data_IF_932383502437
#
_entry.id   IF_932383502437
#
_cell.length_a   1.000
_cell.length_b   1.000
_cell.length_c   1.000
_cell.angle_alpha   90.00
_cell.angle_beta   90.00
_cell.angle_gamma   90.00
#
_symmetry.space_group_name_H-M   'P 1'
#
loop_
_entity.id
_entity.type
_entity.pdbx_description
1 polymer ?
#
# COMPACT_ATOMS: atom_id res chain seq x y z
N UNK A 1 -30.64 20.37 -22.32
CA UNK A 1 -30.69 19.33 -22.19
C UNK A 1 -29.67 18.22 -22.64
N UNK A 2 -28.86 17.94 -22.11
CA UNK A 2 -27.56 16.90 -22.35
C UNK A 2 -27.79 15.42 -21.61
N UNK A 3 -27.46 14.99 -23.09
CA UNK A 3 -27.78 13.30 -22.95
C UNK A 3 -26.20 13.10 -21.87
N UNK A 4 -27.31 12.35 -21.00
CA UNK A 4 -26.19 10.96 -20.31
C UNK A 4 -25.32 9.92 -20.89
N UNK A 5 -24.11 10.63 -21.06
CA UNK A 5 -24.09 9.51 -22.11
C UNK A 5 -23.65 8.00 -21.16
N UNK A 6 -25.03 6.93 -22.26
CA UNK A 6 -25.00 5.57 -21.29
C UNK A 6 -23.81 4.85 -21.04
N UNK A 7 -22.67 5.25 -21.19
CA UNK A 7 -21.23 5.01 -20.86
C UNK A 7 -21.18 5.04 -19.39
N UNK A 8 -21.67 6.14 -19.08
CA UNK A 8 -21.42 6.92 -17.31
C UNK A 8 -22.43 6.13 -16.44
N UNK A 9 -23.39 5.65 -17.50
CA UNK A 9 -24.80 5.00 -16.60
C UNK A 9 -24.58 3.79 -16.48
N UNK A 10 -23.52 3.00 -17.55
CA UNK A 10 -22.89 1.47 -17.70
C UNK A 10 -21.97 1.75 -16.05
N UNK A 11 -21.07 2.21 -16.13
CA UNK A 11 -20.58 2.59 -15.05
C UNK A 11 -21.00 2.68 -14.30
N UNK A 12 -21.98 3.64 -13.81
CA UNK A 12 -22.44 3.68 -12.74
C UNK A 12 -23.23 2.65 -12.19
N UNK A 13 -23.88 1.86 -12.85
CA UNK A 13 -24.37 0.74 -12.66
C UNK A 13 -23.13 -0.78 -12.96
N UNK A 14 -22.16 -0.56 -13.51
CA UNK A 14 -21.58 -1.78 -13.20
C UNK A 14 -20.60 -1.48 -11.77
N UNK A 15 -20.37 -0.40 -11.29
CA UNK A 15 -20.04 -0.03 -9.83
C UNK A 15 -21.15 -1.10 -9.20
N UNK A 16 -22.28 -0.20 -9.32
CA UNK A 16 -23.28 -0.09 -8.03
C UNK A 16 -23.17 -1.69 -8.22
N UNK A 17 -23.63 -2.64 -8.49
CA UNK A 17 -23.90 -3.93 -9.32
C UNK A 17 -22.30 -4.95 -8.74
N UNK A 18 -20.55 -4.06 -8.72
CA UNK A 18 -19.89 -4.70 -8.29
C UNK A 18 -20.25 -4.48 -6.49
N UNK A 19 -20.23 -3.41 -6.38
CA UNK A 19 -20.34 -2.78 -4.46
C UNK A 19 -21.82 -3.36 -3.92
N UNK A 20 -23.20 -4.08 -4.47
CA UNK A 20 -23.59 -4.82 -4.13
C UNK A 20 -23.59 -5.70 -4.33
N UNK A 21 -22.95 -6.48 -4.93
CA UNK A 21 -21.91 -7.63 -5.29
C UNK A 21 -21.48 -8.54 -4.77
N UNK A 22 -20.68 -7.80 -3.44
CA UNK A 22 -19.84 -8.12 -2.34
C UNK A 22 -20.82 -8.84 -1.61
N UNK A 23 -21.46 -10.27 -1.70
CA UNK A 23 -22.07 -10.83 -0.98
C UNK A 23 -21.64 -11.38 0.32
N UNK A 24 -22.74 -10.80 1.34
CA UNK A 24 -22.08 -11.35 2.88
C UNK A 24 -21.50 -12.12 3.50
N UNK A 25 -21.52 -13.35 2.25
CA UNK A 25 -20.89 -15.19 2.56
C UNK A 25 -19.73 -15.37 1.40
N UNK A 26 -19.19 -13.91 1.08
CA UNK A 26 -17.57 -14.36 1.08
C UNK A 26 -16.95 -15.45 2.07
N UNK A 27 -17.68 -16.00 1.83
CA UNK A 27 -16.29 -17.47 2.77
C UNK A 27 -15.20 -17.47 1.97
N UNK A 28 -14.17 -16.01 2.70
CA UNK A 28 -12.77 -15.62 2.21
C UNK A 28 -12.38 -17.39 2.97
N UNK A 29 -12.27 -18.10 2.34
CA UNK A 29 -11.49 -19.85 2.41
C UNK A 29 -10.30 -19.49 3.53
N UNK A 30 -9.51 -18.40 3.96
CA UNK A 30 -8.67 -18.71 4.57
C UNK A 30 -9.01 -17.08 5.34
N UNK A 31 -9.02 -17.19 6.44
CA UNK A 31 -9.01 -15.98 7.30
C UNK A 31 -8.06 -14.91 7.80
N UNK A 32 -6.92 -15.48 7.44
CA UNK A 32 -5.71 -14.52 7.27
C UNK A 32 -5.26 -13.62 6.03
N UNK A 33 -5.25 -12.37 6.86
CA UNK A 33 -4.95 -11.22 6.35
C UNK A 33 -3.36 -10.80 5.98
N UNK A 34 -2.62 -10.36 5.20
CA UNK A 34 -1.05 -10.22 5.07
C UNK A 34 -1.04 -8.86 4.93
N UNK A 35 -0.84 -7.72 5.99
CA UNK A 35 -0.39 -6.50 5.81
C UNK A 35 1.10 -6.56 5.22
N UNK A 36 1.31 -5.72 3.86
CA UNK A 36 2.96 -5.60 3.75
C UNK A 36 3.16 -4.11 3.48
N UNK A 37 3.96 -3.43 4.30
CA UNK A 37 4.16 -2.06 4.38
C UNK A 37 5.57 -1.78 4.31
N UNK A 38 6.16 -0.37 3.59
CA UNK A 38 8.01 0.11 4.15
C UNK A 38 7.61 0.81 5.82
N UNK A 39 8.85 0.44 6.04
CA UNK A 39 9.08 0.71 7.56
C UNK A 39 9.04 2.50 7.84
N UNK A 40 8.78 2.91 6.93
CA UNK A 40 8.50 4.53 7.45
C UNK A 40 7.12 5.22 7.98
N UNK A 41 6.98 5.81 8.77
CA UNK A 41 5.55 6.16 9.20
C UNK A 41 4.64 6.86 8.74
N UNK A 42 5.06 7.53 8.00
CA UNK A 42 4.20 7.96 6.84
C UNK A 42 3.37 7.25 6.20
N UNK A 43 3.93 6.49 5.51
CA UNK A 43 3.04 4.51 5.24
C UNK A 43 2.61 3.86 6.33
N UNK A 44 3.21 3.40 7.37
CA UNK A 44 2.89 2.57 7.80
C UNK A 44 1.53 3.14 9.02
N UNK A 45 1.65 4.21 9.11
CA UNK A 45 0.81 4.46 10.65
C UNK A 45 -0.88 3.82 10.05
N UNK A 46 -0.86 4.10 8.95
CA UNK A 46 -2.33 3.84 8.60
C UNK A 46 -2.78 2.33 8.55
N UNK A 47 -1.84 1.79 8.12
CA UNK A 47 -1.75 -0.71 8.33
C UNK A 47 -1.62 -0.62 9.76
N UNK A 48 -1.28 0.51 10.46
CA UNK A 48 -0.60 0.18 12.59
C UNK A 48 -2.64 0.23 13.07
N UNK A 49 -3.25 1.47 12.16
CA UNK A 49 -4.41 1.92 12.37
C UNK A 49 -5.37 1.01 12.04
N UNK A 50 -5.00 0.44 10.91
CA UNK A 50 -6.29 -0.67 10.50
C UNK A 50 -5.82 -1.80 11.31
N UNK A 51 -4.60 -2.45 11.44
CA UNK A 51 -4.38 -3.50 12.33
C UNK A 51 -5.26 -3.49 13.22
N UNK A 52 -5.30 -2.54 14.08
CA UNK A 52 -6.38 -2.20 15.43
C UNK A 52 -7.21 -2.53 15.08
N UNK A 53 -8.07 -1.77 13.99
CA UNK A 53 -9.26 -1.60 13.97
C UNK A 53 -9.97 -3.34 13.53
N UNK A 54 -9.05 -3.91 12.48
CA UNK A 54 -9.31 -5.32 12.48
C UNK A 54 -9.27 -6.07 13.53
N UNK A 55 -8.35 -6.04 14.35
CA UNK A 55 -8.31 -6.78 15.65
C UNK A 55 -9.01 -6.67 16.49
N UNK A 56 -10.04 -5.48 16.67
CA UNK A 56 -11.10 -5.26 17.72
C UNK A 56 -12.11 -5.81 17.42
N UNK A 57 -12.56 -5.43 16.01
CA UNK A 57 -13.82 -5.70 15.42
C UNK A 57 -13.59 -7.38 14.80
N UNK A 58 -12.90 -7.77 14.53
CA UNK A 58 -12.89 -9.36 13.42
C UNK A 58 -12.01 -9.94 14.50
N UNK A 59 -12.00 -10.46 15.92
CA UNK A 59 -10.84 -11.12 16.45
C UNK A 59 -10.57 -12.57 16.03
N UNK A 60 -11.78 -13.05 15.05
CA UNK A 60 -10.91 -14.54 14.70
C UNK A 60 -10.47 -14.26 13.15
N UNK A 61 -9.88 -13.31 12.67
CA UNK A 61 -9.11 -12.52 11.86
C UNK A 61 -7.21 -13.20 12.04
N UNK A 62 -6.80 -13.86 11.23
CA UNK A 62 -5.15 -14.00 11.85
C UNK A 62 -4.66 -12.85 10.64
N UNK A 63 -4.13 -12.27 11.75
CA UNK A 63 -3.30 -11.01 10.66
C UNK A 63 -1.93 -11.56 11.09
N UNK A 64 -0.99 -11.23 9.92
CA UNK A 64 -0.14 -11.42 9.23
C UNK A 64 0.15 -9.99 9.26
N UNK A 65 1.96 -9.40 9.17
CA UNK A 65 2.30 -8.40 9.28
C UNK A 65 3.92 -8.56 8.64
N UNK A 66 4.06 -8.18 7.13
CA UNK A 66 5.56 -8.19 6.76
C UNK A 66 5.91 -6.72 6.51
N UNK A 67 7.04 -6.76 7.13
CA UNK A 67 7.90 -5.18 6.80
C UNK A 67 9.10 -5.37 7.27
N UNK A 68 9.78 -4.51 7.32
CA UNK A 68 11.73 -4.25 7.94
C UNK A 68 11.89 -4.04 9.54
N UNK A 69 12.87 -4.38 9.53
CA UNK A 69 12.62 -4.77 11.02
C UNK A 69 12.50 -3.41 11.97
N UNK A 70 12.50 -1.81 11.84
CA UNK A 70 12.19 -0.85 12.37
C UNK A 70 10.81 -0.60 12.49
N UNK A 71 10.10 -1.74 12.40
CA UNK A 71 8.60 -1.62 12.79
C UNK A 71 8.14 -2.65 13.67
N UNK A 72 8.74 -3.83 13.88
CA UNK A 72 8.50 -4.90 14.76
C UNK A 72 7.57 -4.14 16.09
N UNK A 73 8.56 -3.19 16.74
CA UNK A 73 8.11 -2.58 18.02
C UNK A 73 6.59 -1.95 18.29
N UNK A 74 6.67 -1.68 16.81
CA UNK A 74 5.46 -0.64 17.06
C UNK A 74 4.18 -1.35 16.33
N UNK A 75 4.08 -3.01 15.62
CA UNK A 75 3.32 -4.03 15.59
C UNK A 75 3.22 -4.36 17.07
N UNK A 76 4.38 -4.81 17.80
CA UNK A 76 4.05 -5.74 18.86
C UNK A 76 3.69 -5.03 19.96
N UNK A 77 3.67 -3.23 19.98
CA UNK A 77 2.82 -2.51 20.70
C UNK A 77 1.26 -2.28 20.24
N UNK A 78 0.75 -2.48 19.29
CA UNK A 78 -0.40 -2.61 18.53
C UNK A 78 -1.02 -3.76 19.07
N UNK A 79 -0.25 -5.15 18.88
CA UNK A 79 -0.84 -6.56 19.49
C UNK A 79 -1.06 -6.09 20.87
N UNK A 80 -0.50 -5.99 21.56
CA UNK A 80 -0.83 -6.45 22.92
C UNK A 80 -1.40 -5.35 23.57
N UNK A 81 -1.55 -3.63 23.24
CA UNK A 81 -2.47 -2.93 23.52
C UNK A 81 -4.21 -3.34 23.16
N UNK A 82 -4.24 -3.58 22.18
CA UNK A 82 -6.05 -3.64 21.74
C UNK A 82 -6.10 -5.52 21.26
N UNK A 83 -5.68 -6.28 21.65
CA UNK A 83 -6.27 -7.76 21.65
C UNK A 83 -6.92 -7.63 22.64
N UNK A 84 -7.99 -8.03 22.67
CA UNK A 84 -9.02 -8.72 23.42
C UNK A 84 -8.44 -10.00 23.96
N UNK A 85 -9.15 -10.22 25.31
CA UNK A 85 -8.60 -11.83 25.42
C UNK A 85 -8.67 -12.81 24.52
N UNK A 86 -9.76 -12.78 23.65
CA UNK A 86 -9.68 -14.05 22.65
C UNK A 86 -9.46 -13.84 21.20
N UNK A 87 -8.38 -12.28 21.02
CA UNK A 87 -7.93 -12.08 19.89
C UNK A 87 -6.78 -12.54 19.28
N UNK A 88 -6.36 -13.19 18.17
CA UNK A 88 -4.91 -13.48 17.70
C UNK A 88 -3.77 -12.40 18.01
N UNK A 89 -2.74 -12.65 18.49
CA UNK A 89 -1.76 -11.58 17.97
C UNK A 89 -1.19 -11.93 16.58
N UNK A 90 -0.89 -10.08 16.53
CA UNK A 90 -0.54 -9.70 15.24
C UNK A 90 0.97 -10.67 14.45
N UNK A 91 1.10 -11.39 13.76
CA UNK A 91 2.61 -12.15 13.70
C UNK A 91 3.29 -11.43 12.61
N UNK A 92 4.78 -10.88 13.16
CA UNK A 92 5.45 -10.15 12.26
C UNK A 92 6.41 -11.57 11.57
N UNK A 93 6.64 -10.81 10.24
CA UNK A 93 7.40 -11.47 8.98
C UNK A 93 8.29 -10.27 8.84
N UNK A 94 9.26 -10.38 9.17
CA UNK A 94 10.85 -9.80 8.75
C UNK A 94 11.02 -9.82 7.33
N UNK A 95 11.13 -8.32 6.65
CA UNK A 95 11.91 -8.69 5.38
C UNK A 95 13.46 -8.32 5.51
N UNK A 96 14.44 -9.25 5.10
CA UNK A 96 16.16 -8.79 5.15
C UNK A 96 15.86 -7.82 4.05
N UNK A 97 16.04 -6.36 4.09
CA UNK A 97 16.63 -5.28 3.47
C UNK A 97 17.02 -4.16 3.87
N UNK A 98 17.26 -2.92 3.17
CA UNK A 98 17.51 -1.95 3.29
C UNK A 98 16.38 -1.47 2.98
N UNK A 99 15.35 -0.60 4.46
CA UNK A 99 14.50 0.18 4.19
C UNK A 99 14.51 0.98 3.12
N UNK A 100 13.21 1.78 2.33
CA UNK A 100 13.27 2.42 1.79
C UNK A 100 13.98 3.84 1.70
N UNK A 101 13.48 4.84 3.64
CA UNK A 101 14.09 5.96 3.63
C UNK A 101 15.97 5.97 3.71
N UNK A 102 15.97 4.51 3.83
CA UNK A 102 17.75 4.70 4.26
C UNK A 102 18.45 4.33 3.17
N UNK A 103 17.37 3.88 1.87
CA UNK A 103 18.02 3.47 0.71
C UNK A 103 18.06 4.87 0.09
N UNK A 104 17.04 5.85 0.26
CA UNK A 104 17.02 7.29 -0.75
C UNK A 104 18.02 8.18 0.11
N UNK A 105 18.27 7.96 1.10
CA UNK A 105 19.39 8.69 2.09
C UNK A 105 21.04 7.81 1.55
N UNK A 106 21.05 6.79 1.09
CA UNK A 106 22.42 6.06 0.55
C UNK A 106 22.69 6.28 -0.83
N UNK A 107 21.25 7.35 -1.85
CA UNK A 107 21.74 7.23 -2.82
C UNK A 107 22.09 8.55 -2.99
N UNK A 108 22.30 8.78 -1.91
CA UNK A 108 22.33 10.85 -1.52
C UNK A 108 21.39 11.81 -1.65
N UNK A 109 20.51 11.21 -1.63
CA UNK A 109 19.22 12.23 -1.58
C UNK A 109 18.41 12.28 -0.23
N UNK A 110 18.12 13.60 -0.06
CA UNK A 110 18.26 14.21 1.63
C UNK A 110 16.28 14.00 1.39
N UNK A 111 15.89 13.93 2.25
CA UNK A 111 14.25 14.35 2.21
C UNK A 111 14.05 16.00 2.25
N UNK A 112 15.35 16.36 2.69
CA UNK A 112 15.35 17.94 2.97
C UNK A 112 15.30 18.51 2.36
N UNK A 113 16.01 18.05 0.76
CA UNK A 113 16.44 18.54 -0.34
C UNK A 113 15.43 18.48 -1.48
N UNK A 114 14.18 17.92 -1.20
CA UNK A 114 13.09 17.33 -1.51
C UNK A 114 12.35 18.89 -2.02
N UNK A 115 12.02 20.17 -1.28
CA UNK A 115 11.56 20.90 -1.27
C UNK A 115 12.40 21.96 -2.42
N UNK A 116 11.41 22.54 -3.95
CA UNK A 116 12.47 23.13 -5.04
C UNK A 116 11.44 24.26 -4.79
N UNK A 117 12.28 24.86 -5.51
CA UNK A 117 11.70 26.55 -5.59
C UNK A 117 10.80 26.57 -6.84
N UNK A 118 9.47 27.31 -6.99
CA UNK A 118 8.23 26.97 -7.50
C UNK A 118 9.17 27.52 -9.12
N UNK A 119 8.07 26.64 -10.15
CA UNK A 119 8.58 27.03 -11.53
C UNK A 119 9.12 25.98 -12.21
N UNK A 120 9.06 26.38 -13.93
CA UNK A 120 9.23 24.84 -14.75
C UNK A 120 10.72 24.45 -14.25
N UNK A 121 11.63 25.37 -13.89
CA UNK A 121 12.97 25.02 -13.66
C UNK A 121 13.40 24.01 -11.91
N UNK A 122 12.75 24.23 -11.74
CA UNK A 122 12.30 23.90 -10.15
C UNK A 122 11.85 22.61 -9.87
N UNK A 123 10.16 22.37 -11.19
CA UNK A 123 9.80 21.21 -11.58
C UNK A 123 10.51 20.36 -12.39
N UNK A 124 11.27 20.64 -13.15
CA UNK A 124 12.24 20.06 -14.49
C UNK A 124 13.65 18.89 -13.85
N UNK A 125 14.06 19.92 -12.24
CA UNK A 125 15.44 19.39 -11.71
C UNK A 125 14.16 18.26 -10.70
N UNK A 126 13.37 18.13 -10.11
CA UNK A 126 12.09 17.35 -9.33
C UNK A 126 12.17 16.12 -10.10
N UNK A 127 12.03 15.83 -11.45
CA UNK A 127 11.93 14.90 -12.71
C UNK A 127 12.88 13.85 -12.27
N UNK A 128 14.17 14.50 -12.19
CA UNK A 128 15.84 14.06 -12.51
C UNK A 128 15.27 12.57 -10.95
N UNK A 129 15.15 13.05 -9.93
CA UNK A 129 15.37 12.19 -8.78
C UNK A 129 14.15 11.26 -8.62
N UNK A 130 13.01 11.22 -9.39
CA UNK A 130 12.06 10.41 -9.13
C UNK A 130 11.96 9.08 -9.29
N UNK A 131 12.99 8.92 -10.49
CA UNK A 131 13.07 7.22 -10.79
C UNK A 131 13.90 6.58 -8.86
N UNK A 132 14.84 7.24 -8.74
CA UNK A 132 15.10 6.72 -7.20
C UNK A 132 14.39 7.08 -6.27
N UNK A 133 13.36 7.70 -6.46
CA UNK A 133 12.34 7.70 -5.37
C UNK A 133 10.89 6.78 -5.51
N UNK A 134 11.24 6.14 -6.68
CA UNK A 134 9.92 5.69 -6.83
C UNK A 134 10.72 4.11 -6.71
N UNK A 135 11.73 3.86 -7.23
CA UNK A 135 12.53 2.32 -6.79
C UNK A 135 14.12 2.89 -6.61
N UNK A 136 14.38 3.19 -5.19
CA UNK A 136 15.25 3.14 -4.75
C UNK A 136 16.85 2.15 -4.92
N UNK A 137 16.72 1.06 -4.68
CA UNK A 137 16.99 -0.62 -4.73
C UNK A 137 17.50 -0.32 -5.75
N UNK A 138 18.52 -1.37 -5.66
CA UNK A 138 19.66 -1.42 -7.16
C UNK A 138 18.63 -3.19 -7.75
N UNK A 139 18.96 -3.65 -8.95
CA UNK A 139 18.33 -4.71 -8.98
C UNK A 139 18.02 -6.11 -8.15
N UNK A 140 19.76 -6.45 -7.53
CA UNK A 140 19.79 -7.44 -6.71
C UNK A 140 19.43 -7.13 -5.53
N UNK A 141 19.07 -5.97 -5.00
CA UNK A 141 18.21 -5.65 -3.85
C UNK A 141 16.51 -5.66 -3.62
N UNK A 142 16.44 -5.58 -5.12
CA UNK A 142 14.75 -6.02 -5.60
C UNK A 142 14.58 -6.69 -5.07
N UNK A 143 15.44 -7.73 -6.25
CA UNK A 143 14.85 -9.19 -6.39
C UNK A 143 15.04 -10.17 -5.10
N UNK A 144 16.01 -9.73 -4.18
CA UNK A 144 15.85 -9.96 -2.59
C UNK A 144 14.62 -9.82 -1.87
N UNK A 145 14.45 -8.67 -1.96
CA UNK A 145 13.20 -8.07 -0.93
C UNK A 145 11.65 -9.00 -2.11
N UNK A 146 11.96 -8.67 -3.22
CA UNK A 146 10.95 -9.20 -3.56
C UNK A 146 10.57 -10.90 -3.77
N UNK A 147 11.56 -11.50 -3.56
CA UNK A 147 11.87 -12.93 -3.44
C UNK A 147 10.98 -13.55 -1.43
N UNK A 148 12.21 -12.57 -0.94
CA UNK A 148 11.58 -12.57 0.39
C UNK A 148 9.89 -12.28 0.76
N UNK A 149 9.31 -11.34 -0.03
CA UNK A 149 7.74 -11.37 -0.02
C UNK A 149 6.89 -12.85 -0.50
N UNK A 150 7.85 -12.81 -1.57
CA UNK A 150 7.16 -14.12 -2.64
C UNK A 150 6.79 -14.95 -1.50
N UNK A 151 8.13 -15.46 -0.55
CA UNK A 151 8.00 -16.73 0.16
C UNK A 151 7.16 -16.70 1.43
N UNK A 152 7.21 -15.38 1.54
CA UNK A 152 6.35 -15.21 2.79
C UNK A 152 5.01 -15.18 2.05
N UNK A 153 4.30 -14.72 1.14
CA UNK A 153 2.82 -14.97 0.52
C UNK A 153 2.72 -16.64 0.79
N UNK A 154 3.32 -17.38 -0.23
CA UNK A 154 3.28 -18.74 -0.43
C UNK A 154 3.20 -19.59 1.30
N UNK A 155 3.85 -19.26 2.46
CA UNK A 155 3.90 -19.46 3.37
C UNK A 155 3.03 -19.10 4.19
N UNK A 156 2.48 -18.18 4.25
CA UNK A 156 1.09 -17.54 5.36
C UNK A 156 -0.20 -18.18 4.31
N UNK A 157 0.01 -17.91 3.01
CA UNK A 157 -1.30 -18.51 1.92
C UNK A 157 -2.26 -17.17 2.76
N UNK A 158 -2.16 -16.12 2.00
CA UNK A 158 -3.33 -15.17 2.92
C UNK A 158 -4.56 -15.20 1.92
N UNK A 159 -5.63 -15.08 2.51
CA UNK A 159 -6.99 -14.97 1.78
C UNK A 159 -6.99 -13.53 1.39
N UNK A 160 -6.48 -12.26 1.77
CA UNK A 160 -6.06 -10.99 1.04
C UNK A 160 -4.97 -10.06 1.35
N UNK A 161 -4.31 -10.01 0.72
CA UNK A 161 -3.19 -9.17 0.83
C UNK A 161 -3.51 -7.70 0.76
N UNK A 162 -2.42 -6.96 1.59
CA UNK A 162 -3.42 -5.27 1.67
C UNK A 162 -1.74 -4.84 1.49
N UNK A 163 -1.62 -3.60 0.64
CA UNK A 163 -0.07 -3.35 0.21
C UNK A 163 0.00 -2.14 0.17
N UNK A 164 1.14 -1.47 0.66
CA UNK A 164 1.44 -0.09 0.67
C UNK A 164 1.65 0.60 -1.08
N UNK A 165 0.61 1.51 -1.89
CA UNK A 165 0.98 2.01 -2.38
C UNK A 165 2.10 2.52 -3.32
N UNK A 166 3.27 2.54 -2.15
CA UNK A 166 4.31 2.89 -2.67
C UNK A 166 5.69 1.83 -2.64
N UNK A 167 4.79 0.58 -2.56
CA UNK A 167 5.96 -0.65 -2.03
C UNK A 167 5.71 -1.57 -3.01
N UNK A 168 6.75 -1.00 -4.59
CA UNK A 168 6.67 -1.65 -5.98
C UNK A 168 6.90 -3.12 -5.45
N UNK A 169 8.61 -3.60 -5.00
CA UNK A 169 8.37 -5.37 -4.78
C UNK A 169 7.30 -5.77 -4.24
N UNK A 170 6.78 -5.60 -3.05
CA UNK A 170 5.48 -6.19 -2.92
C UNK A 170 4.24 -6.37 -3.88
N UNK A 171 3.90 -5.06 -5.10
CA UNK A 171 2.83 -4.82 -5.88
C UNK A 171 3.43 -5.98 -6.47
N UNK A 172 4.75 -5.81 -7.72
CA UNK A 172 4.92 -7.10 -7.98
C UNK A 172 4.85 -8.19 -7.96
N UNK A 173 5.35 -8.76 -6.52
CA UNK A 173 5.39 -10.36 -6.33
C UNK A 173 3.72 -10.44 -5.98
N UNK A 174 3.12 -9.38 -5.56
CA UNK A 174 1.27 -10.11 -5.62
C UNK A 174 0.58 -10.46 -6.71
N UNK A 175 0.93 -9.63 -7.80
CA UNK A 175 0.30 -9.48 -9.34
C UNK A 175 0.73 -10.92 -9.76
N UNK A 176 2.06 -11.21 -9.63
CA UNK A 176 2.97 -12.11 -10.10
C UNK A 176 1.86 -13.42 -10.06
N UNK A 177 2.40 -13.75 -8.34
CA UNK A 177 0.67 -14.39 -7.55
C UNK A 177 -0.29 -14.49 -7.98
N UNK A 178 -0.89 -13.73 -8.99
CA UNK A 178 -2.29 -13.75 -8.78
C UNK A 178 -3.06 -13.80 -7.44
N UNK A 179 -2.63 -13.00 -6.89
CA UNK A 179 -3.19 -12.97 -5.08
C UNK A 179 -4.20 -11.83 -4.95
N UNK A 180 -5.17 -12.29 -4.43
CA UNK A 180 -6.33 -11.00 -4.38
C UNK A 180 -6.22 -10.11 -3.48
N UNK A 181 -5.56 -8.93 -3.63
CA UNK A 181 -5.11 -7.77 -3.19
C UNK A 181 -5.70 -6.12 -2.74
N UNK A 182 -5.55 -5.42 -1.94
CA UNK A 182 -6.09 -4.10 -2.19
C UNK A 182 -4.73 -3.56 -1.58
N UNK A 183 -4.95 -2.41 -2.01
CA UNK A 183 -3.85 -0.94 -2.10
C UNK A 183 -4.15 0.09 -1.09
N UNK A 184 -3.97 0.29 -0.10
CA UNK A 184 -4.01 1.21 1.09
C UNK A 184 -2.77 2.12 1.14
N UNK A 185 -3.63 3.33 0.95
CA UNK A 185 -2.84 4.76 1.02
C UNK A 185 -3.03 5.81 1.71
N UNK A 186 -2.06 6.29 2.77
CA UNK A 186 -2.55 7.40 3.52
C UNK A 186 -2.80 8.90 2.88
N UNK A 187 -2.63 8.64 1.53
CA UNK A 187 -2.73 10.19 0.40
C UNK A 187 -4.22 9.91 0.37
N UNK A 188 -4.67 11.12 -0.04
CA UNK A 188 -6.08 11.30 -0.64
C UNK A 188 -6.54 10.90 -1.36
N UNK A 189 -8.27 10.41 -1.97
CA UNK A 189 -8.24 10.04 -3.56
C UNK A 189 -8.03 10.70 -4.22
N UNK A 190 -7.73 11.76 -4.51
CA UNK A 190 -7.76 13.25 -5.44
C UNK A 190 -6.30 12.87 -5.90
N UNK A 191 -5.56 12.30 -5.30
CA UNK A 191 -3.72 11.74 -5.60
C UNK A 191 -4.09 10.71 -6.72
N UNK A 192 -5.31 10.01 -6.43
CA UNK A 192 -4.99 8.60 -7.03
C UNK A 192 -5.79 9.35 -8.38
N UNK A 193 -6.26 10.50 -8.11
CA UNK A 193 -7.76 10.30 -10.10
C UNK A 193 -7.07 11.52 -10.45
N UNK A 194 -5.72 11.52 -10.66
CA UNK A 194 -4.99 12.69 -11.77
C UNK A 194 -4.85 12.18 -12.74
N UNK A 195 -4.31 10.58 -12.85
CA UNK A 195 -4.36 10.41 -14.12
C UNK A 195 -5.25 9.90 -15.02
N UNK A 196 -6.77 9.95 -13.89
CA UNK A 196 -7.72 9.84 -14.52
C UNK A 196 -8.70 10.68 -15.05
N UNK A 197 -8.27 12.19 -15.05
CA UNK A 197 -8.81 13.34 -15.34
C UNK A 197 -8.78 13.40 -16.63
N UNK A 198 -10.41 13.79 -17.52
CA UNK A 198 -10.56 13.91 -19.39
C UNK A 198 -9.86 14.91 -19.03
N UNK A 199 -8.91 15.20 -20.28
CA UNK A 199 -8.80 16.49 -20.86
C UNK A 199 -8.00 17.39 -20.52
N UNK A 200 -6.62 16.87 -19.76
CA UNK A 200 -5.87 17.32 -18.86
C UNK A 200 -6.37 18.30 -17.71
N UNK A 201 -7.57 18.36 -17.15
CA UNK A 201 -8.12 18.72 -16.05
C UNK A 201 -7.28 18.95 -14.83
N UNK A 202 -6.85 18.03 -15.03
CA UNK A 202 -5.46 17.84 -13.69
C UNK A 202 -4.52 18.93 -13.35
N UNK A 203 -4.45 20.10 -14.28
CA UNK A 203 -3.80 21.26 -14.35
C UNK A 203 -4.61 22.60 -13.77
N UNK A 204 -5.69 22.35 -13.65
CA UNK A 204 -6.88 23.12 -12.83
C UNK A 204 -7.96 22.91 -11.77
N UNK A 205 -8.50 21.68 -12.20
CA UNK A 205 -9.60 21.50 -11.49
C UNK A 205 -9.07 20.78 -9.84
N UNK A 206 -8.26 19.86 -9.80
CA UNK A 206 -7.84 19.24 -8.12
C UNK A 206 -6.31 19.36 -8.72
N UNK A 207 -5.53 20.63 -8.44
CA UNK A 207 -4.03 21.04 -8.85
C UNK A 207 -3.33 19.78 -7.55
N UNK A 208 -2.29 19.08 -7.91
CA UNK A 208 -1.43 18.84 -6.75
C UNK A 208 -0.42 19.23 -6.42
#
# INVERSE_FOLDING_TARGET
MAKLKWTVLLAIFMIIKYAYSIPDDIETPNKRILLISNSERGQANIFLATSQALLTNYPSVEIHWLSFPGLSDAVATVSESTAPQNAHPIIFHQINGTAYLDKVAENGINVSDLPRPPGVFGALSGFKNLPTLYVPWNGSEYMAIYNDITRTIEKVDPGLVVLDTMFTPAQDAVRQLQREHVLLSPNSLRDFSVASQPRGEMFWKFPV
#
